data_IF_906923541735
#
_entry.id   IF_906923541735
#
_cell.length_a   1.000
_cell.length_b   1.000
_cell.length_c   1.000
_cell.angle_alpha   90.00
_cell.angle_beta   90.00
_cell.angle_gamma   90.00
#
_symmetry.space_group_name_H-M   'P 1'
#
loop_
_entity.id
_entity.type
_entity.pdbx_description
1 polymer ?
#
# COMPACT_ATOMS: atom_id res chain seq x y z
N UNK A 1 -14.07 11.11 -10.59
CA UNK A 1 -13.21 10.29 -11.09
C UNK A 1 -11.86 10.99 -10.59
N UNK A 2 -11.03 10.11 -10.06
CA UNK A 2 -9.78 10.89 -9.17
C UNK A 2 -8.78 9.93 -10.01
N UNK A 3 -7.59 11.18 -10.25
CA UNK A 3 -6.41 10.80 -11.09
C UNK A 3 -5.13 10.72 -10.19
N UNK A 4 -4.58 9.94 -9.85
CA UNK A 4 -3.72 9.93 -8.52
C UNK A 4 -2.11 9.25 -8.81
N UNK A 5 -1.42 9.85 -9.24
CA UNK A 5 0.02 9.85 -9.35
C UNK A 5 1.13 9.13 -8.06
N UNK A 6 1.06 7.76 -8.29
CA UNK A 6 1.85 7.36 -7.55
C UNK A 6 3.86 7.00 -7.15
N UNK A 7 4.19 7.37 -6.65
CA UNK A 7 5.67 7.77 -6.83
C UNK A 7 6.64 6.85 -5.50
N UNK A 8 7.35 5.86 -6.44
CA UNK A 8 8.00 4.76 -5.83
C UNK A 8 9.46 5.51 -5.36
N UNK A 9 9.05 5.82 -4.03
CA UNK A 9 11.15 6.31 -3.10
C UNK A 9 11.38 6.19 -2.15
N UNK A 10 11.13 4.18 -2.54
CA UNK A 10 11.98 3.12 -1.21
C UNK A 10 13.21 2.80 -1.53
N UNK A 11 14.00 4.07 -1.53
CA UNK A 11 15.69 4.00 -1.44
C UNK A 11 16.34 3.96 -0.50
N UNK A 12 17.89 3.01 -0.46
CA UNK A 12 18.36 3.05 0.26
C UNK A 12 19.02 4.13 0.88
N UNK A 13 18.81 4.72 2.27
CA UNK A 13 18.91 5.80 2.63
C UNK A 13 21.04 5.78 3.39
N UNK A 14 21.33 6.54 3.26
CA UNK A 14 23.05 6.44 3.76
C UNK A 14 23.58 4.96 3.63
N UNK A 15 23.59 4.20 2.49
CA UNK A 15 24.01 3.02 2.30
C UNK A 15 23.34 1.95 3.26
N UNK A 16 22.22 2.56 4.10
CA UNK A 16 21.56 0.89 4.71
C UNK A 16 20.74 0.26 3.87
N UNK A 17 20.43 -0.46 3.83
CA UNK A 17 19.64 -1.81 3.50
C UNK A 17 18.47 -1.13 2.93
N UNK A 18 18.02 -2.12 1.89
CA UNK A 18 16.29 -1.38 1.58
C UNK A 18 15.50 -1.54 2.62
N UNK A 19 14.46 -0.83 3.06
CA UNK A 19 13.64 -0.41 3.80
C UNK A 19 13.16 -1.63 4.37
N UNK A 20 12.72 -2.32 3.87
CA UNK A 20 12.52 -3.65 4.33
C UNK A 20 13.22 -4.77 4.82
N UNK A 21 14.59 -4.81 4.81
CA UNK A 21 15.30 -5.44 5.52
C UNK A 21 16.03 -5.20 6.59
N UNK A 22 16.10 -3.61 6.85
CA UNK A 22 16.30 -3.22 7.73
C UNK A 22 15.68 -3.20 9.26
N UNK A 23 14.20 -3.25 8.64
CA UNK A 23 12.56 -3.02 9.71
C UNK A 23 12.34 -4.40 9.70
N UNK A 24 12.38 -5.56 9.17
CA UNK A 24 11.93 -6.67 9.56
C UNK A 24 13.12 -8.19 9.35
N UNK A 25 12.96 -8.87 10.38
CA UNK A 25 13.66 -10.07 9.92
C UNK A 25 12.93 -11.00 9.57
N UNK A 26 13.13 -11.19 7.83
CA UNK A 26 11.96 -11.67 7.15
C UNK A 26 12.83 -12.87 6.72
N UNK A 27 12.03 -13.68 6.39
CA UNK A 27 12.87 -14.90 5.17
C UNK A 27 13.16 -14.67 3.90
N UNK A 28 14.59 -14.64 3.85
CA UNK A 28 15.20 -14.22 2.43
C UNK A 28 14.68 -15.08 1.00
N UNK A 29 14.16 -16.31 1.45
CA UNK A 29 13.30 -17.33 0.32
C UNK A 29 12.15 -16.76 -0.23
N UNK A 30 11.45 -15.84 0.39
CA UNK A 30 10.35 -15.04 0.02
C UNK A 30 10.81 -13.85 -1.99
N UNK A 31 9.83 -14.47 -2.36
CA UNK A 31 10.01 -14.19 -3.95
C UNK A 31 9.81 -12.41 -3.97
N UNK A 32 10.52 -11.93 -4.44
CA UNK A 32 10.39 -10.57 -4.19
C UNK A 32 10.26 -9.49 -5.80
N UNK A 33 8.94 -10.00 -6.85
CA UNK A 33 9.03 -9.73 -8.32
C UNK A 33 9.83 -10.27 -8.84
N UNK A 34 11.25 -10.57 -8.40
CA UNK A 34 13.07 -10.78 -8.70
C UNK A 34 13.06 -9.99 -10.18
N UNK A 35 13.32 -8.39 -9.46
CA UNK A 35 13.73 -7.59 -10.99
C UNK A 35 14.74 -7.71 -10.88
N UNK A 36 15.95 -8.34 -10.62
CA UNK A 36 17.42 -8.84 -10.67
C UNK A 36 16.93 -10.77 -11.63
N UNK A 37 16.22 -11.03 -11.42
CA UNK A 37 16.52 -12.22 -11.96
C UNK A 37 16.84 -13.53 -11.70
N UNK A 38 16.85 -13.24 -10.28
CA UNK A 38 17.98 -13.89 -9.20
C UNK A 38 16.96 -14.64 -8.86
N UNK A 39 15.75 -15.66 -9.27
CA UNK A 39 14.70 -16.20 -8.54
C UNK A 39 15.43 -18.02 -8.58
N UNK A 40 14.98 -17.81 -7.06
CA UNK A 40 15.67 -19.32 -6.37
C UNK A 40 16.76 -18.93 -5.56
N UNK A 41 17.19 -18.20 -5.54
CA UNK A 41 18.33 -17.46 -4.56
C UNK A 41 17.87 -17.43 -3.79
N UNK A 42 18.93 -18.50 -2.74
CA UNK A 42 18.70 -17.63 -1.32
C UNK A 42 19.54 -16.47 -0.14
N UNK A 43 19.73 -15.48 -1.05
CA UNK A 43 20.56 -14.68 -1.06
C UNK A 43 19.54 -13.35 -1.02
N UNK A 44 20.26 -12.57 0.53
CA UNK A 44 19.30 -11.50 0.20
C UNK A 44 19.71 -10.49 -0.59
N UNK A 45 17.85 -10.25 -1.01
CA UNK A 45 17.98 -9.30 -2.20
C UNK A 45 18.36 -7.79 -1.53
N UNK A 46 19.41 -7.78 -2.59
CA UNK A 46 19.66 -6.17 -2.72
C UNK A 46 19.76 -4.80 -3.56
N UNK A 47 18.89 -5.64 -4.32
CA UNK A 47 18.56 -4.60 -5.11
C UNK A 47 17.94 -3.41 -4.95
N UNK A 48 17.06 -2.30 -5.48
CA UNK A 48 15.94 -1.48 -5.60
C UNK A 48 15.01 -1.64 -5.33
N UNK A 49 13.91 -1.67 -3.99
CA UNK A 49 12.72 -1.86 -3.62
C UNK A 49 11.61 -1.52 -4.84
N UNK A 50 10.85 -2.87 -5.71
CA UNK A 50 9.83 -3.12 -6.35
C UNK A 50 8.30 -2.60 -5.39
N UNK A 51 7.62 -1.80 -6.57
CA UNK A 51 6.36 -1.57 -5.83
C UNK A 51 5.48 -1.40 -6.50
N UNK A 52 3.96 -1.70 -6.41
CA UNK A 52 2.65 -0.78 -7.16
C UNK A 52 1.51 -0.90 -6.05
N UNK A 53 0.99 0.38 -5.93
CA UNK A 53 -0.37 0.48 -5.42
C UNK A 53 -1.13 -0.07 -6.32
N UNK A 54 -2.40 -0.67 -4.79
CA UNK A 54 -4.16 -1.32 -5.41
C UNK A 54 -4.52 -1.03 -4.51
N UNK A 55 -5.80 -0.37 -4.80
CA UNK A 55 -7.20 -0.17 -4.39
C UNK A 55 -7.42 -1.08 -4.69
N UNK A 56 -7.98 -1.76 -3.43
CA UNK A 56 -8.71 -3.29 -2.94
C UNK A 56 -10.27 -2.92 -3.26
N UNK A 57 -10.87 -3.65 -3.66
CA UNK A 57 -12.11 -3.56 -3.82
C UNK A 57 -12.73 -2.23 -4.57
N UNK A 58 -12.08 -1.73 -5.79
CA UNK A 58 -12.48 -0.74 -6.37
C UNK A 58 -12.52 -1.49 -7.94
N UNK A 59 -13.82 -0.37 -8.40
CA UNK A 59 -14.06 -0.84 -9.46
C UNK A 59 -13.57 0.01 -10.81
N UNK A 60 -12.03 -0.46 -10.99
CA UNK A 60 -10.95 0.42 -11.63
C UNK A 60 -10.79 -0.41 -13.29
N UNK A 61 -10.32 0.49 -14.51
CA UNK A 61 -10.22 -0.08 -15.47
C UNK A 61 -8.51 -1.07 -14.80
N UNK A 62 -8.64 -2.19 -15.74
CA UNK A 62 -7.15 -3.12 -15.18
C UNK A 62 -5.87 -2.27 -15.31
N UNK A 63 -5.63 -1.10 -16.40
CA UNK A 63 -4.51 -0.50 -16.12
C UNK A 63 -4.19 0.39 -14.68
N UNK A 64 -5.23 0.50 -14.29
CA UNK A 64 -5.25 1.37 -12.99
C UNK A 64 -5.33 0.51 -11.91
N UNK A 65 -5.54 -0.79 -12.19
CA UNK A 65 -5.52 -2.06 -10.79
C UNK A 65 -4.58 -2.30 -10.16
N UNK A 66 -3.15 -1.78 -10.81
CA UNK A 66 -2.03 -2.12 -9.55
C UNK A 66 -1.95 -3.48 -9.43
N UNK A 67 -1.84 -4.40 -10.76
CA UNK A 67 -1.95 -5.99 -10.25
C UNK A 67 -0.39 -6.17 -9.98
N UNK A 68 -0.19 -7.97 -9.66
CA UNK A 68 1.12 -7.92 -9.15
C UNK A 68 2.15 -7.53 -9.57
N UNK A 69 2.09 -7.64 -11.19
CA UNK A 69 3.60 -7.74 -12.11
C UNK A 69 3.13 -6.06 -12.86
N UNK A 70 2.74 -5.12 -12.38
CA UNK A 70 2.76 -3.55 -12.61
C UNK A 70 3.48 -2.84 -11.99
N UNK A 71 4.35 -3.55 -10.77
CA UNK A 71 5.08 -2.85 -10.29
C UNK A 71 6.70 -2.35 -10.72
N UNK A 72 6.96 -0.88 -10.13
CA UNK A 72 8.27 -0.71 -10.77
C UNK A 72 9.31 -0.22 -9.51
N UNK A 73 10.54 0.11 -9.88
CA UNK A 73 11.31 0.24 -8.82
C UNK A 73 11.64 1.83 -8.61
N UNK A 74 12.32 2.66 -7.76
CA UNK A 74 12.98 4.39 -7.77
C UNK A 74 13.74 4.28 -8.92
N UNK A 75 12.83 5.18 -9.44
CA UNK A 75 13.26 6.10 -10.75
C UNK A 75 13.00 5.83 -12.02
N UNK A 76 12.60 4.48 -11.73
CA UNK A 76 11.70 3.37 -13.08
C UNK A 76 13.19 2.68 -13.71
N UNK A 77 14.32 2.47 -12.92
CA UNK A 77 14.96 1.39 -13.01
C UNK A 77 14.94 0.15 -13.53
N UNK A 78 13.48 -0.70 -13.27
CA UNK A 78 13.08 -1.90 -13.57
C UNK A 78 11.90 -1.49 -13.35
N UNK A 79 10.84 -2.42 -14.23
CA UNK A 79 9.49 -2.13 -14.11
C UNK A 79 9.09 -3.82 -14.40
N UNK A 80 7.79 -4.11 -13.74
CA UNK A 80 7.43 -5.55 -13.84
C UNK A 80 6.62 -5.27 -15.64
N UNK A 81 6.35 -6.65 -15.97
CA UNK A 81 5.84 -7.03 -17.15
C UNK A 81 4.30 -6.41 -17.53
N UNK A 82 3.71 -6.22 -16.38
CA UNK A 82 2.36 -5.22 -16.21
C UNK A 82 2.62 -3.87 -15.91
N UNK A 83 3.71 -3.34 -16.15
CA UNK A 83 3.97 -1.63 -15.81
C UNK A 83 3.09 -1.25 -17.08
N UNK A 84 2.04 -0.27 -17.10
CA UNK A 84 1.90 0.65 -18.19
C UNK A 84 1.62 2.22 -17.52
N UNK A 85 1.80 2.71 -16.26
CA UNK A 85 1.67 3.58 -15.68
C UNK A 85 1.76 4.00 -14.36
N UNK A 86 2.53 4.94 -14.18
CA UNK A 86 2.53 4.92 -12.46
C UNK A 86 1.69 5.95 -11.76
N UNK A 87 0.48 6.44 -13.25
CA UNK A 87 -0.20 7.54 -12.91
C UNK A 87 -2.09 6.70 -12.98
N UNK A 88 -2.76 6.64 -12.20
CA UNK A 88 -3.83 5.72 -12.19
C UNK A 88 -5.42 6.31 -11.94
N UNK A 89 -5.94 6.29 -12.56
CA UNK A 89 -7.60 7.20 -12.73
C UNK A 89 -8.79 6.17 -12.30
N UNK A 90 -9.64 6.75 -11.42
CA UNK A 90 -10.39 5.83 -10.16
C UNK A 90 -11.55 6.45 -10.45
N UNK A 91 -12.31 5.46 -11.37
CA UNK A 91 -14.11 6.38 -11.93
C UNK A 91 -14.36 6.60 -10.50
N UNK A 92 -14.92 6.48 -9.50
CA UNK A 92 -15.18 6.30 -8.07
C UNK A 92 -17.04 6.33 -8.42
N UNK A 93 -16.80 5.35 -8.96
CA UNK A 93 -18.78 5.32 -9.44
C UNK A 93 -19.58 4.35 -8.55
N UNK A 94 -18.36 3.13 -8.01
CA UNK A 94 -19.25 2.49 -6.78
C UNK A 94 -19.65 3.32 -5.41
N UNK A 95 -20.73 2.58 -4.65
CA UNK A 95 -21.31 2.75 -3.79
C UNK A 95 -20.50 3.35 -2.33
N UNK A 96 -20.48 4.29 -1.79
CA UNK A 96 -19.87 4.58 -1.10
C UNK A 96 -19.60 3.69 0.16
N UNK A 97 -18.01 3.70 0.21
CA UNK A 97 -17.72 3.10 1.17
C UNK A 97 -16.26 3.35 1.40
N UNK A 98 -15.49 2.57 2.81
CA UNK A 98 -14.30 2.48 2.92
C UNK A 98 -13.58 1.29 2.08
N UNK A 99 -12.36 1.98 0.71
CA UNK A 99 -11.46 1.33 0.48
C UNK A 99 -10.14 1.24 1.36
N UNK A 100 -9.58 0.49 1.03
CA UNK A 100 -7.78 0.69 1.39
C UNK A 100 -7.31 0.15 -0.12
N UNK A 101 -5.93 0.54 -0.12
CA UNK A 101 -5.31 0.67 -1.46
C UNK A 101 -3.60 0.05 0.02
N UNK A 102 -3.14 -0.71 -0.85
CA UNK A 102 -1.57 -1.32 -0.56
C UNK A 102 -0.76 -1.50 -1.95
N UNK A 103 0.67 -1.87 -1.22
CA UNK A 103 0.79 -2.50 -2.05
C UNK A 103 0.90 -3.98 -2.57
N UNK A 104 0.90 -4.01 -4.06
CA UNK A 104 0.49 -6.05 -4.19
C UNK A 104 1.43 -6.42 -5.00
N UNK A 105 2.84 -5.81 -5.35
CA UNK A 105 4.13 -6.32 -5.52
C UNK A 105 4.06 -7.76 -5.92
N UNK A 106 4.34 -8.84 -6.79
CA UNK A 106 4.23 -9.90 -6.33
C UNK A 106 5.35 -10.60 -5.52
N UNK A 107 4.70 -11.72 -5.02
CA UNK A 107 5.36 -12.12 -3.68
C UNK A 107 6.47 -11.56 -2.65
N UNK A 108 6.13 -9.85 -2.47
CA UNK A 108 6.23 -8.94 -1.64
C UNK A 108 5.00 -8.64 -0.69
N UNK A 109 4.00 -8.52 -1.04
CA UNK A 109 2.75 -8.33 -0.75
C UNK A 109 2.63 -8.35 0.33
N UNK A 110 2.59 -9.50 1.02
CA UNK A 110 2.62 -9.47 2.72
C UNK A 110 3.64 -8.77 3.75
N UNK A 111 4.62 -8.95 3.04
CA UNK A 111 5.42 -8.62 3.91
C UNK A 111 5.73 -6.54 3.57
N UNK A 112 5.49 -5.85 2.79
CA UNK A 112 5.40 -4.98 2.55
C UNK A 112 4.13 -3.87 2.94
N UNK A 113 3.39 -4.72 3.31
CA UNK A 113 1.50 -4.50 4.08
C UNK A 113 2.05 -4.40 5.38
N UNK A 114 2.78 -5.47 5.54
CA UNK A 114 3.40 -5.79 6.94
C UNK A 114 4.16 -4.00 7.32
N UNK A 115 4.70 -4.05 6.38
CA UNK A 115 6.01 -3.14 6.93
C UNK A 115 5.06 -1.77 6.54
N UNK A 116 3.76 -1.85 6.69
CA UNK A 116 2.82 0.05 6.60
C UNK A 116 2.89 0.21 5.18
N UNK A 117 2.90 -0.26 3.77
CA UNK A 117 2.64 0.22 2.60
C UNK A 117 0.62 -0.28 2.60
N UNK A 118 0.21 0.44 3.37
CA UNK A 118 -1.25 0.36 2.97
C UNK A 118 -2.04 1.94 3.70
N UNK A 119 -3.15 2.14 3.37
CA UNK A 119 -4.19 2.92 3.47
C UNK A 119 -5.72 3.30 3.41
N UNK A 120 -6.32 3.97 3.96
CA UNK A 120 -7.55 4.32 3.74
C UNK A 120 -7.64 4.73 2.44
N UNK A 121 -8.84 4.43 1.83
CA UNK A 121 -9.54 5.49 0.78
C UNK A 121 -10.82 5.45 1.09
N UNK A 122 -11.16 6.68 1.15
CA UNK A 122 -12.68 6.80 1.32
C UNK A 122 -13.42 7.71 0.51
N UNK A 123 -14.72 7.07 -0.24
CA UNK A 123 -15.28 6.82 -1.07
C UNK A 123 -16.58 7.60 -0.82
N UNK A 124 -17.12 8.70 -1.35
CA UNK A 124 -18.48 9.41 -0.14
C UNK A 124 -19.23 9.72 -1.97
N UNK A 125 -20.35 10.02 -0.90
CA UNK A 125 -21.14 10.25 -2.06
C UNK A 125 -22.48 11.06 -1.16
N UNK A 126 -22.69 12.31 -0.93
CA UNK A 126 -23.58 12.75 -0.27
C UNK A 126 -25.29 12.37 -0.60
N UNK A 127 -25.73 12.25 -1.73
CA UNK A 127 -26.46 11.56 -1.86
C UNK A 127 -26.76 10.45 -1.79
N UNK A 128 -26.21 9.41 -1.48
CA UNK A 128 -26.56 7.85 -0.46
C UNK A 128 -25.81 7.87 0.75
N UNK A 129 -24.98 8.72 1.62
CA UNK A 129 -24.51 8.62 2.56
C UNK A 129 -26.22 9.21 4.06
N UNK A 130 -26.40 9.03 4.84
CA UNK A 130 -27.24 8.90 5.82
C UNK A 130 -27.27 10.08 6.31
N UNK A 131 -27.89 11.13 6.02
CA UNK A 131 -28.19 12.51 6.47
C UNK A 131 -28.32 12.53 8.59
N UNK A 132 -28.83 11.74 9.13
CA UNK A 132 -28.78 11.66 9.89
C UNK A 132 -27.23 11.49 11.33
N UNK A 133 -26.39 11.28 10.55
CA UNK A 133 -25.01 11.31 10.99
C UNK A 133 -24.78 12.32 11.60
N UNK A 134 -23.98 12.53 12.89
CA UNK A 134 -22.88 13.79 13.05
C UNK A 134 -22.85 14.13 11.87
N UNK A 135 -23.23 15.59 11.74
CA UNK A 135 -22.71 16.57 10.51
C UNK A 135 -22.69 16.33 9.01
N UNK A 136 -23.63 14.98 9.09
CA UNK A 136 -24.30 14.64 7.53
C UNK A 136 -23.38 14.71 6.53
N UNK A 137 -23.53 14.18 5.75
CA UNK A 137 -22.39 13.73 4.44
C UNK A 137 -21.82 15.10 3.57
N UNK A 138 -20.52 14.72 4.05
CA UNK A 138 -19.25 15.62 3.70
C UNK A 138 -19.18 16.83 4.95
N UNK A 139 -20.03 16.84 5.74
CA UNK A 139 -19.91 17.95 6.35
C UNK A 139 -19.25 17.09 7.95
N UNK A 140 -18.22 16.87 7.97
CA UNK A 140 -17.64 16.95 9.41
C UNK A 140 -18.04 17.88 10.88
N UNK A 141 -18.77 17.60 11.38
CA UNK A 141 -19.34 17.69 12.71
C UNK A 141 -18.27 17.72 13.73
N UNK A 142 -17.95 18.84 14.12
CA UNK A 142 -16.80 19.02 15.39
C UNK A 142 -17.30 18.49 16.27
N UNK A 143 -16.88 18.61 17.58
CA UNK A 143 -17.28 18.38 18.91
C UNK A 143 -16.60 20.17 19.41
N UNK A 144 -16.69 20.30 20.65
CA UNK A 144 -16.57 21.70 21.42
C UNK A 144 -15.39 22.08 21.27
N UNK A 145 -14.29 21.16 20.98
CA UNK A 145 -13.03 21.06 20.54
C UNK A 145 -12.22 21.52 19.36
N UNK A 146 -12.87 21.37 18.33
CA UNK A 146 -13.26 20.98 17.00
C UNK A 146 -12.40 20.01 16.18
N UNK A 147 -12.57 18.97 17.18
CA UNK A 147 -12.38 17.49 16.69
C UNK A 147 -13.58 16.77 15.97
N UNK A 148 -13.36 16.42 14.89
CA UNK A 148 -14.48 15.30 14.01
C UNK A 148 -14.90 14.11 14.52
N UNK A 149 -16.20 14.43 14.98
CA UNK A 149 -17.33 12.70 15.12
C UNK A 149 -16.68 11.37 14.45
N UNK A 150 -16.00 11.74 12.91
CA UNK A 150 -16.01 10.95 12.16
C UNK A 150 -14.65 10.33 12.05
N UNK A 151 -14.31 8.70 12.24
CA UNK A 151 -12.94 8.51 12.28
C UNK A 151 -12.45 6.99 11.27
N UNK A 152 -11.37 7.17 10.41
CA UNK A 152 -11.35 5.61 9.84
C UNK A 152 -10.56 5.06 10.30
N UNK A 153 -10.94 3.78 10.71
CA UNK A 153 -10.53 2.88 11.82
C UNK A 153 -9.76 2.07 10.43
N UNK A 154 -8.50 1.36 10.72
CA UNK A 154 -8.10 0.18 10.20
C UNK A 154 -6.97 -0.60 11.16
N UNK A 155 -8.32 -1.71 11.41
CA UNK A 155 -7.51 -2.42 12.37
C UNK A 155 -6.22 -3.68 11.71
N UNK A 156 -5.42 -3.31 12.11
CA UNK A 156 -4.70 -4.23 11.65
C UNK A 156 -3.50 -5.12 12.73
N UNK A 157 -3.17 -6.58 12.40
CA UNK A 157 -2.22 -7.41 13.31
C UNK A 157 -0.58 -6.61 13.29
N UNK A 158 -0.57 -6.72 14.66
CA UNK A 158 1.08 -6.31 14.17
C UNK A 158 1.89 -6.50 15.40
N UNK A 159 2.97 -7.86 15.51
CA UNK A 159 3.98 -7.56 16.68
C UNK A 159 4.74 -7.09 16.64
N UNK A 160 5.39 -6.68 17.84
CA UNK A 160 6.65 -6.00 18.51
C UNK A 160 7.30 -6.41 19.66
N UNK A 161 8.95 -6.18 19.59
CA UNK A 161 9.63 -6.69 20.16
C UNK A 161 9.79 -5.83 21.61
N UNK A 162 11.25 -6.02 22.26
CA UNK A 162 11.15 -5.51 23.96
C UNK A 162 11.52 -4.14 23.64
N UNK A 163 11.90 -3.77 22.31
CA UNK A 163 12.63 -2.13 22.30
C UNK A 163 11.09 -1.41 21.38
N UNK A 164 10.00 -2.23 20.99
CA UNK A 164 9.20 -1.45 19.84
C UNK A 164 9.49 -1.34 19.13
N UNK A 165 10.24 -2.34 18.39
CA UNK A 165 10.25 -2.69 16.44
C UNK A 165 9.45 -3.60 15.94
N UNK A 166 9.49 -3.43 14.84
CA UNK A 166 8.22 -4.29 14.72
C UNK A 166 9.23 -6.01 14.16
N UNK A 167 8.27 -6.70 14.55
CA UNK A 167 8.52 -8.17 14.80
C UNK A 167 7.69 -8.96 13.74
N UNK A 168 8.57 -9.48 12.73
CA UNK A 168 8.28 -10.12 11.49
C UNK A 168 8.61 -11.82 12.16
N UNK A 169 8.02 -12.33 12.18
CA UNK A 169 8.26 -14.11 12.21
C UNK A 169 8.97 -14.54 10.99
N UNK A 170 10.01 -15.21 11.06
CA UNK A 170 10.65 -15.38 9.90
C UNK A 170 11.00 -16.87 9.44
N UNK A 171 10.06 -17.84 10.93
CA UNK A 171 9.84 -18.89 10.52
C UNK A 171 8.32 -19.20 10.74
N UNK A 172 7.69 -20.30 9.99
CA UNK A 172 6.21 -20.04 9.89
C UNK A 172 5.82 -21.04 10.95
#
# INVERSE_FOLDING_TARGET
ATSVKFINNLQRQNGQPPFLQSLLNIDQTIHWADPLGQHGSTSAYAGPVPAVAHLHGAEVPSVSDGGPDAWWTPGFAQKGPGFVSDTYTYPNRQEPTLLWYHDHTLGATRTTVYAGLAAAYLLRDPNKEPGNLPGGPLDRATDRFGNTYERELIIQDRMFDTNGQWLFPSDG
#
